data_IF_793115282937
#
_entry.id   IF_793115282937
#
_cell.length_a   1.000
_cell.length_b   1.000
_cell.length_c   1.000
_cell.angle_alpha   90.00
_cell.angle_beta   90.00
_cell.angle_gamma   90.00
#
_symmetry.space_group_name_H-M   'P 1'
#
loop_
_entity.id
_entity.type
_entity.pdbx_description
1 polymer ?
#
# COMPACT_ATOMS: atom_id res chain seq x y z
N UNK A 1 17.05 -16.36 -29.53
CA UNK A 1 16.29 -15.95 -28.40
C UNK A 1 15.43 -16.70 -27.62
N UNK A 2 15.58 -17.06 -26.36
CA UNK A 2 14.45 -17.79 -25.80
C UNK A 2 13.71 -17.09 -24.64
N UNK A 3 12.66 -17.46 -24.44
CA UNK A 3 11.82 -16.76 -23.23
C UNK A 3 12.14 -17.20 -22.08
N UNK A 4 11.87 -16.69 -20.88
CA UNK A 4 12.17 -17.09 -20.07
C UNK A 4 11.14 -17.29 -19.11
N UNK A 5 9.95 -17.18 -19.53
CA UNK A 5 8.70 -17.86 -19.32
C UNK A 5 8.82 -19.24 -19.47
N UNK A 6 9.40 -19.91 -20.38
CA UNK A 6 9.25 -21.08 -20.56
C UNK A 6 10.74 -21.91 -20.61
N UNK A 7 10.77 -22.21 -18.74
CA UNK A 7 12.30 -22.87 -18.39
C UNK A 7 12.66 -24.09 -19.30
N UNK A 8 11.71 -24.95 -19.59
CA UNK A 8 12.06 -26.44 -20.35
C UNK A 8 13.15 -26.24 -21.59
N UNK A 9 12.45 -25.00 -22.40
CA UNK A 9 13.12 -24.75 -23.42
C UNK A 9 14.32 -24.04 -23.15
N UNK A 10 15.61 -24.13 -21.81
CA UNK A 10 16.39 -23.80 -21.86
C UNK A 10 17.03 -25.09 -21.84
N UNK A 11 16.45 -26.35 -20.86
CA UNK A 11 17.21 -27.61 -20.72
C UNK A 11 18.19 -28.45 -22.06
N UNK A 12 19.18 -29.25 -22.03
CA UNK A 12 19.42 -29.98 -22.80
C UNK A 12 20.53 -28.62 -23.98
N UNK A 13 20.66 -27.28 -23.71
CA UNK A 13 21.23 -26.42 -24.27
C UNK A 13 22.66 -27.01 -24.06
N UNK A 14 23.66 -26.33 -25.08
CA UNK A 14 25.34 -26.08 -24.62
C UNK A 14 25.77 -25.02 -25.41
N UNK A 15 25.98 -23.92 -24.42
CA UNK A 15 26.42 -23.12 -24.60
C UNK A 15 27.83 -22.25 -24.20
N UNK A 16 28.34 -21.81 -24.98
CA UNK A 16 29.45 -20.95 -24.42
C UNK A 16 29.36 -19.48 -23.98
N UNK A 17 28.43 -19.16 -23.74
CA UNK A 17 27.61 -17.75 -23.07
C UNK A 17 26.41 -17.61 -23.41
N UNK A 18 26.09 -16.67 -22.50
CA UNK A 18 24.64 -16.21 -22.20
C UNK A 18 24.34 -14.64 -22.05
N UNK A 19 23.35 -14.04 -22.40
CA UNK A 19 22.88 -12.54 -22.30
C UNK A 19 21.30 -12.87 -21.56
N UNK A 20 21.40 -12.55 -20.55
CA UNK A 20 20.27 -12.38 -20.40
C UNK A 20 19.84 -10.87 -19.37
N UNK A 21 18.78 -10.95 -20.40
CA UNK A 21 18.24 -9.43 -20.17
C UNK A 21 17.01 -9.43 -19.20
N UNK A 22 16.52 -8.42 -18.46
CA UNK A 22 15.78 -8.48 -17.39
C UNK A 22 15.98 -9.23 -16.65
N UNK A 23 16.78 -9.68 -16.13
CA UNK A 23 16.67 -10.93 -15.06
C UNK A 23 16.36 -11.06 -13.97
N UNK A 24 16.22 -9.71 -13.03
CA UNK A 24 15.42 -9.89 -12.02
C UNK A 24 13.73 -9.92 -12.00
N UNK A 25 13.33 -9.52 -13.33
CA UNK A 25 12.26 -9.47 -14.09
C UNK A 25 11.58 -10.84 -13.88
N UNK A 26 12.49 -12.07 -14.20
CA UNK A 26 12.00 -13.71 -15.21
C UNK A 26 11.09 -13.91 -13.70
N UNK A 27 10.04 -14.56 -14.24
CA UNK A 27 9.16 -15.02 -13.23
C UNK A 27 9.29 -16.53 -12.95
N UNK A 28 10.41 -17.30 -13.51
CA UNK A 28 10.79 -18.10 -13.05
C UNK A 28 12.46 -18.68 -12.80
N UNK A 29 12.61 -18.87 -11.73
CA UNK A 29 14.24 -18.62 -11.27
C UNK A 29 14.71 -19.93 -11.70
N UNK A 30 14.18 -21.20 -11.83
CA UNK A 30 14.62 -22.90 -12.61
C UNK A 30 15.11 -22.34 -14.33
N UNK A 31 14.65 -21.16 -14.84
CA UNK A 31 14.78 -20.55 -16.16
C UNK A 31 16.67 -21.06 -16.11
N UNK A 32 16.79 -19.96 -14.98
CA UNK A 32 18.20 -19.94 -15.30
C UNK A 32 18.84 -21.37 -14.07
N UNK A 33 18.83 -21.42 -12.93
CA UNK A 33 19.00 -22.81 -11.56
C UNK A 33 19.25 -24.29 -12.53
N UNK A 34 18.16 -24.55 -13.28
CA UNK A 34 17.98 -25.74 -13.82
C UNK A 34 18.24 -25.73 -14.97
N UNK A 35 18.18 -24.58 -15.68
CA UNK A 35 18.12 -24.31 -17.31
C UNK A 35 19.44 -23.65 -18.00
N UNK A 36 19.84 -22.61 -18.05
CA UNK A 36 20.91 -22.37 -18.42
C UNK A 36 22.15 -21.96 -17.77
N UNK A 37 21.94 -22.40 -16.76
CA UNK A 37 23.08 -22.18 -15.80
C UNK A 37 24.03 -23.90 -15.93
N UNK A 38 23.20 -24.74 -16.01
CA UNK A 38 23.87 -25.93 -16.29
C UNK A 38 23.94 -26.44 -17.69
N UNK A 39 23.63 -25.45 -18.96
CA UNK A 39 23.76 -25.57 -20.15
C UNK A 39 24.88 -24.77 -20.39
N UNK A 40 25.74 -23.87 -19.61
CA UNK A 40 26.75 -23.05 -19.76
C UNK A 40 28.03 -24.01 -19.57
N UNK A 41 28.44 -25.10 -20.61
CA UNK A 41 30.01 -25.91 -20.35
C UNK A 41 30.54 -26.03 -21.50
N UNK A 42 30.46 -24.66 -22.54
CA UNK A 42 31.49 -25.26 -23.83
C UNK A 42 32.62 -23.93 -23.45
N UNK A 43 33.72 -24.48 -23.44
CA UNK A 43 35.29 -23.75 -23.40
C UNK A 43 34.99 -23.04 -22.38
N UNK A 44 34.96 -22.16 -22.02
CA UNK A 44 35.10 -20.65 -20.92
C UNK A 44 33.97 -20.17 -20.83
N UNK A 45 32.91 -20.31 -20.53
CA UNK A 45 31.56 -19.76 -20.97
C UNK A 45 31.29 -18.29 -20.04
N UNK A 46 30.73 -17.21 -20.37
CA UNK A 46 30.78 -16.34 -20.03
C UNK A 46 28.76 -16.01 -19.84
N UNK A 47 28.44 -14.76 -19.12
CA UNK A 47 27.54 -14.45 -19.01
C UNK A 47 27.38 -13.28 -18.78
N UNK A 48 26.59 -12.29 -19.41
CA UNK A 48 26.17 -11.17 -19.23
C UNK A 48 24.70 -11.02 -18.64
N UNK A 49 24.72 -10.23 -17.91
CA UNK A 49 23.14 -10.39 -16.96
C UNK A 49 23.15 -8.70 -17.29
N UNK A 50 21.84 -8.28 -17.92
CA UNK A 50 21.20 -7.04 -17.36
C UNK A 50 20.03 -6.76 -16.81
N UNK A 51 19.67 -5.96 -16.11
CA UNK A 51 18.59 -6.09 -15.06
C UNK A 51 18.45 -4.60 -14.30
N UNK A 52 16.95 -4.00 -14.39
CA UNK A 52 16.79 -2.83 -13.07
C UNK A 52 17.15 -3.80 -11.79
N UNK A 53 17.92 -3.43 -10.92
CA UNK A 53 18.25 -4.35 -10.02
C UNK A 53 17.34 -4.41 -8.90
N UNK A 54 16.35 -5.56 -9.31
CA UNK A 54 15.19 -5.94 -8.06
C UNK A 54 16.06 -6.72 -7.05
N UNK A 55 15.37 -6.75 -5.59
CA UNK A 55 16.51 -7.51 -4.59
C UNK A 55 16.10 -9.56 -4.75
N UNK A 56 15.86 -9.60 -5.78
CA UNK A 56 15.25 -11.25 -5.66
C UNK A 56 16.49 -12.09 -4.93
N UNK A 57 16.39 -13.06 -4.76
CA UNK A 57 16.94 -14.07 -4.15
C UNK A 57 18.38 -14.34 -4.95
N UNK A 58 18.25 -14.35 -6.67
CA UNK A 58 19.70 -14.93 -7.63
C UNK A 58 20.10 -13.01 -7.62
N UNK A 59 19.77 -11.71 -8.00
CA UNK A 59 20.25 -10.98 -7.87
C UNK A 59 21.02 -10.76 -6.17
N UNK A 60 20.95 -10.64 -5.22
CA UNK A 60 21.75 -10.63 -4.01
C UNK A 60 22.34 -11.75 -4.11
N UNK A 61 22.52 -12.77 -4.41
CA UNK A 61 23.43 -13.66 -4.68
C UNK A 61 24.91 -13.36 -5.66
N UNK A 62 24.21 -12.77 -6.56
CA UNK A 62 25.27 -12.51 -7.53
C UNK A 62 25.78 -11.38 -7.26
N UNK A 63 25.25 -10.28 -6.37
CA UNK A 63 25.89 -8.98 -6.05
C UNK A 63 26.74 -9.28 -4.77
N UNK A 64 26.37 -10.54 -4.16
CA UNK A 64 27.39 -10.96 -2.48
C UNK A 64 28.28 -11.91 -2.94
N UNK A 65 28.50 -11.95 -3.91
CA UNK A 65 30.14 -13.40 -4.22
C UNK A 65 30.88 -12.43 -4.75
N UNK A 66 31.84 -12.80 -3.75
CA UNK A 66 33.01 -12.32 -3.00
C UNK A 66 34.36 -12.99 -3.94
N UNK A 67 34.06 -14.05 -4.67
CA UNK A 67 35.19 -15.19 -5.65
C UNK A 67 35.63 -14.41 -6.34
N UNK A 68 35.37 -13.31 -7.15
CA UNK A 68 35.91 -12.82 -8.10
C UNK A 68 35.15 -13.37 -9.18
N UNK A 69 33.97 -14.84 -9.38
CA UNK A 69 33.43 -15.13 -10.46
C UNK A 69 32.23 -13.85 -11.30
N UNK A 70 32.11 -13.12 -10.25
CA UNK A 70 31.10 -11.98 -10.84
C UNK A 70 31.86 -10.39 -10.72
N UNK A 71 31.48 -9.36 -11.87
CA UNK A 71 31.46 -8.18 -11.87
C UNK A 71 30.53 -7.63 -12.23
N UNK A 72 30.33 -6.60 -11.21
CA UNK A 72 29.18 -5.97 -10.97
C UNK A 72 29.41 -4.55 -11.16
N UNK A 73 28.95 -4.13 -12.52
CA UNK A 73 28.39 -2.60 -12.83
C UNK A 73 27.62 -2.09 -13.01
N UNK A 74 27.20 -0.73 -12.44
CA UNK A 74 26.07 0.44 -12.56
C UNK A 74 26.48 1.37 -13.63
N UNK A 75 25.04 1.68 -13.83
CA UNK A 75 24.87 2.96 -14.45
C UNK A 75 23.51 3.88 -14.30
N UNK A 76 23.45 4.31 -14.28
CA UNK A 76 22.01 5.56 -13.98
C UNK A 76 21.65 5.68 -15.75
N UNK A 77 20.03 5.86 -15.43
CA UNK A 77 19.19 6.47 -16.75
C UNK A 77 20.11 7.59 -17.15
N UNK A 78 20.46 8.87 -16.43
CA UNK A 78 21.11 9.69 -16.57
C UNK A 78 22.24 9.64 -16.96
N UNK A 79 23.34 8.76 -17.08
CA UNK A 79 24.52 8.55 -17.61
C UNK A 79 23.72 8.16 -19.36
N UNK A 80 23.02 7.84 -19.60
CA UNK A 80 22.37 7.81 -20.47
C UNK A 80 21.81 8.75 -21.25
N UNK A 81 21.44 10.00 -20.59
CA UNK A 81 20.62 10.94 -20.86
C UNK A 81 20.93 11.50 -22.26
N UNK A 82 22.26 11.51 -23.41
CA UNK A 82 22.27 12.08 -24.41
C UNK A 82 21.21 11.19 -24.99
N UNK A 83 20.75 9.60 -25.27
CA UNK A 83 20.35 9.14 -26.05
C UNK A 83 18.44 9.02 -26.13
N UNK A 84 18.45 10.47 -24.79
CA UNK A 84 16.87 9.84 -24.02
C UNK A 84 16.49 11.22 -24.80
N UNK A 85 15.46 11.35 -24.89
CA UNK A 85 14.49 12.69 -24.93
C UNK A 85 14.45 13.42 -24.08
N UNK A 86 14.36 14.74 -23.98
CA UNK A 86 14.23 15.45 -22.45
C UNK A 86 12.85 15.38 -22.07
N UNK A 87 11.47 15.16 -22.89
CA UNK A 87 10.34 15.09 -22.10
C UNK A 87 10.22 13.22 -21.66
N UNK A 88 11.06 12.68 -22.06
CA UNK A 88 10.91 11.50 -21.26
C UNK A 88 11.98 11.53 -20.15
N UNK A 89 13.22 12.14 -20.10
CA UNK A 89 13.73 12.57 -18.63
C UNK A 89 12.94 13.15 -17.79
N UNK A 90 12.11 14.32 -18.46
CA UNK A 90 11.53 14.87 -17.34
C UNK A 90 10.39 13.90 -16.61
N UNK A 91 9.55 13.35 -17.60
CA UNK A 91 8.29 12.65 -16.96
C UNK A 91 9.17 11.67 -16.14
N UNK A 92 10.23 10.74 -16.20
CA UNK A 92 11.04 10.22 -15.11
C UNK A 92 11.48 10.51 -13.95
N UNK A 93 12.19 11.74 -14.17
CA UNK A 93 12.11 12.90 -12.82
C UNK A 93 11.00 13.39 -11.79
N UNK A 94 10.41 13.74 -12.64
CA UNK A 94 8.09 13.65 -12.05
C UNK A 94 7.58 12.91 -11.43
N UNK A 95 8.35 11.65 -11.66
CA UNK A 95 7.35 10.22 -10.96
C UNK A 95 8.79 9.76 -10.18
N UNK A 96 9.82 9.73 -10.00
CA UNK A 96 10.28 8.60 -9.95
C UNK A 96 11.34 9.50 -8.40
N UNK A 97 12.24 11.46 -9.13
CA UNK A 97 12.59 11.68 -8.55
C UNK A 97 12.58 12.07 -6.72
N UNK A 98 13.86 11.81 -5.92
CA UNK A 98 13.60 11.99 -4.53
C UNK A 98 12.32 10.51 -4.33
N UNK A 99 12.28 9.83 -4.73
CA UNK A 99 11.96 8.08 -4.21
C UNK A 99 12.76 7.34 -3.78
N UNK A 100 12.73 6.26 -3.16
CA UNK A 100 13.24 4.88 -2.85
C UNK A 100 13.12 4.20 -3.95
N UNK A 101 11.97 4.38 -4.93
CA UNK A 101 11.72 3.58 -6.05
C UNK A 101 12.57 4.24 -7.21
N UNK A 102 12.66 5.43 -6.73
CA UNK A 102 13.66 5.95 -7.92
C UNK A 102 15.24 6.21 -7.65
N UNK A 103 15.75 5.49 -6.77
CA UNK A 103 17.04 5.27 -6.63
C UNK A 103 17.65 3.45 -6.83
N UNK A 104 16.44 3.01 -7.58
CA UNK A 104 16.27 1.55 -8.21
C UNK A 104 16.35 1.92 -9.52
N UNK A 105 15.47 2.71 -10.01
CA UNK A 105 14.62 2.74 -11.11
C UNK A 105 15.84 3.73 -12.61
N UNK A 106 16.25 4.63 -11.67
CA UNK A 106 17.18 6.00 -11.73
C UNK A 106 18.45 5.36 -11.89
N UNK A 107 18.73 5.19 -10.93
CA UNK A 107 20.14 5.39 -10.00
C UNK A 107 20.80 3.43 -10.33
N UNK A 108 19.43 2.70 -10.75
CA UNK A 108 20.22 1.39 -10.61
C UNK A 108 20.99 1.04 -9.13
N UNK A 109 20.26 1.69 -8.17
CA UNK A 109 20.75 0.81 -6.88
C UNK A 109 20.14 -0.33 -6.10
N UNK A 110 20.62 -1.20 -5.71
CA UNK A 110 19.63 -2.76 -5.46
C UNK A 110 19.62 -2.29 -3.63
N UNK A 111 18.09 -2.00 -3.75
CA UNK A 111 17.43 -1.52 -2.51
C UNK A 111 17.45 -3.18 -1.51
N UNK A 112 17.47 -2.87 -0.55
CA UNK A 112 17.43 -4.15 0.31
C UNK A 112 16.37 -3.63 1.32
N UNK A 113 15.03 -4.62 1.37
CA UNK A 113 14.32 -4.15 2.14
C UNK A 113 14.36 -3.82 4.02
N UNK A 114 13.76 -3.45 4.85
CA UNK A 114 14.50 -2.80 6.07
C UNK A 114 13.71 -4.27 6.83
N UNK A 115 14.41 -5.31 7.43
CA UNK A 115 14.18 -5.99 7.86
C UNK A 115 13.21 -6.05 9.03
N UNK A 116 13.03 -4.58 9.83
CA UNK A 116 11.84 -3.87 10.75
C UNK A 116 10.65 -3.14 9.69
N UNK A 117 10.82 -3.24 8.60
CA UNK A 117 9.70 -2.76 8.27
C UNK A 117 8.21 -3.71 8.07
N UNK A 118 7.10 -2.91 7.93
CA UNK A 118 5.82 -4.06 8.00
C UNK A 118 5.48 -4.51 6.64
N UNK A 119 6.29 -3.86 5.69
CA UNK A 119 5.86 -4.24 4.23
C UNK A 119 7.13 -4.03 3.20
N UNK A 120 7.09 -4.93 2.75
CA UNK A 120 8.21 -5.31 1.73
C UNK A 120 8.02 -4.93 0.22
N UNK A 121 8.72 -4.35 -0.86
CA UNK A 121 8.87 -4.47 -2.49
C UNK A 121 8.08 -5.78 -2.79
N UNK A 122 8.53 -6.69 -2.01
CA UNK A 122 8.01 -8.44 -2.75
C UNK A 122 6.65 -8.62 -2.49
N UNK A 123 6.21 -7.85 -1.09
CA UNK A 123 4.51 -8.37 -1.16
C UNK A 123 3.80 -7.54 -1.37
N UNK A 124 4.23 -6.42 -2.27
CA UNK A 124 3.45 -5.73 -3.10
C UNK A 124 3.42 -6.04 -4.10
N UNK A 125 4.46 -5.87 -5.30
CA UNK A 125 4.98 -6.66 -6.52
C UNK A 125 4.25 -7.96 -7.25
N UNK A 126 4.27 -8.57 -6.06
CA UNK A 126 4.26 -9.96 -6.59
C UNK A 126 2.63 -10.34 -6.38
N UNK A 127 1.78 -9.11 -5.94
CA UNK A 127 0.73 -9.13 -6.14
C UNK A 127 -0.28 -7.78 -6.94
N UNK A 128 0.75 -7.22 -7.33
CA UNK A 128 0.68 -6.15 -8.06
C UNK A 128 -0.39 -6.90 -9.72
N UNK A 129 -0.97 -5.74 -9.75
CA UNK A 129 -2.40 -5.89 -11.12
C UNK A 129 -2.32 -5.00 -12.04
N UNK A 130 -2.62 -4.90 -13.19
CA UNK A 130 -2.80 -4.33 -14.00
C UNK A 130 -4.46 -3.67 -14.30
N UNK A 131 -5.27 -4.28 -14.02
CA UNK A 131 -7.35 -4.22 -13.78
C UNK A 131 -7.26 -4.68 -12.76
N UNK A 132 -8.45 -3.87 -11.94
CA UNK A 132 -9.04 -4.88 -10.84
C UNK A 132 -10.31 -5.47 -11.87
N UNK A 133 -10.66 -6.45 -11.14
CA UNK A 133 -11.69 -7.28 -10.85
C UNK A 133 -13.12 -6.34 -11.03
N UNK A 134 -14.32 -6.50 -11.05
CA UNK A 134 -15.66 -5.65 -10.96
C UNK A 134 -15.41 -5.43 -8.96
N UNK A 135 -16.01 -4.68 -8.82
CA UNK A 135 -16.03 -3.71 -7.74
C UNK A 135 -17.19 -3.36 -6.66
N UNK A 136 -16.91 -3.80 -5.62
CA UNK A 136 -18.04 -4.02 -5.25
C UNK A 136 -18.14 -2.95 -3.53
N UNK A 137 -17.27 -2.12 -3.53
CA UNK A 137 -17.78 -1.15 -2.68
C UNK A 137 -15.80 -0.30 -3.16
N UNK A 138 -15.97 1.48 -3.04
CA UNK A 138 -14.93 1.89 -3.25
C UNK A 138 -15.03 3.25 -2.18
N UNK A 139 -13.84 3.14 -1.44
CA UNK A 139 -13.56 4.33 -0.60
C UNK A 139 -12.32 4.95 -0.36
N UNK A 140 -12.52 6.41 -0.73
CA UNK A 140 -11.57 7.30 -0.12
C UNK A 140 -11.49 7.88 0.86
N UNK A 141 -9.99 7.33 1.10
CA UNK A 141 -9.33 7.88 2.76
C UNK A 141 -8.59 9.02 2.69
N UNK A 142 -8.34 10.30 3.70
CA UNK A 142 -8.14 11.42 3.84
C UNK A 142 -7.28 11.28 4.77
N UNK A 143 -6.03 11.86 4.88
CA UNK A 143 -5.16 12.25 6.28
C UNK A 143 -4.39 13.31 5.95
N UNK A 144 -5.39 14.29 6.69
CA UNK A 144 -5.16 15.65 6.63
C UNK A 144 -3.69 16.16 7.47
N UNK A 145 -2.68 17.27 6.58
CA UNK A 145 -2.05 17.53 7.44
C UNK A 145 -2.64 18.65 7.73
N UNK A 146 -1.44 18.76 9.79
CA UNK A 146 -2.19 19.13 10.74
C UNK A 146 -1.34 20.94 10.87
N UNK A 147 -0.37 20.72 9.63
CA UNK A 147 0.15 22.38 9.22
C UNK A 147 -0.19 22.79 8.31
N UNK A 148 -0.13 24.25 8.10
CA UNK A 148 -0.73 24.63 6.72
C UNK A 148 0.43 26.19 6.31
N UNK A 149 0.63 26.05 4.73
CA UNK A 149 1.95 27.04 4.42
C UNK A 149 3.04 25.98 3.49
N UNK A 150 3.99 26.62 2.94
CA UNK A 150 5.27 25.95 2.27
C UNK A 150 5.57 24.78 2.40
N UNK A 151 5.95 24.69 3.88
CA UNK A 151 6.97 23.91 4.39
C UNK A 151 5.38 23.18 5.35
N UNK A 152 4.24 23.00 5.01
CA UNK A 152 3.08 22.04 5.94
C UNK A 152 3.59 20.74 5.10
N UNK A 153 2.85 19.73 5.84
CA UNK A 153 3.05 18.48 6.15
C UNK A 153 2.11 17.77 4.53
N UNK A 154 2.21 16.72 4.31
CA UNK A 154 1.35 16.16 2.96
C UNK A 154 0.03 15.72 3.71
N UNK A 155 -1.25 15.96 2.77
CA UNK A 155 -2.38 15.22 3.19
C UNK A 155 -2.44 14.41 1.92
N UNK A 156 -2.36 12.94 2.84
CA UNK A 156 -2.73 11.51 2.32
C UNK A 156 -3.74 11.46 1.76
N UNK A 157 -3.95 11.05 0.46
CA UNK A 157 -5.45 10.94 -0.14
C UNK A 157 -5.32 9.41 -0.86
N UNK A 158 -5.83 8.44 -0.74
CA UNK A 158 -5.63 7.11 -0.95
C UNK A 158 -6.90 6.99 -1.52
N UNK A 159 -7.26 6.15 -2.64
CA UNK A 159 -8.30 5.10 -3.51
C UNK A 159 -8.35 3.85 -3.08
N UNK A 160 -9.44 3.21 -2.17
CA UNK A 160 -9.28 1.67 -2.13
C UNK A 160 -10.64 1.29 -2.78
N UNK A 161 -10.85 -0.31 -3.04
CA UNK A 161 -11.91 -0.34 -3.27
C UNK A 161 -11.56 -2.48 -2.82
N UNK A 162 -13.02 -2.59 -2.56
CA UNK A 162 -13.06 -4.48 -2.14
C UNK A 162 -13.93 -5.00 -3.64
N UNK A 163 -13.24 -5.81 -4.25
CA UNK A 163 -13.48 -6.80 -5.87
C UNK A 163 -14.63 -7.54 -4.96
N UNK A 164 -15.53 -8.32 -5.80
CA UNK A 164 -16.09 -9.15 -5.58
C UNK A 164 -15.39 -10.85 -5.10
N UNK A 165 -14.22 -10.95 -5.78
CA UNK A 165 -13.36 -11.81 -4.70
C UNK A 165 -13.09 -11.40 -3.46
N UNK A 166 -13.43 -10.80 -2.72
CA UNK A 166 -13.36 -10.25 -1.68
C UNK A 166 -12.09 -9.98 -1.16
N UNK A 167 -11.47 -9.19 -2.36
CA UNK A 167 -9.80 -8.75 -2.37
C UNK A 167 -9.74 -7.18 -2.07
N UNK A 168 -8.91 -6.71 -1.43
CA UNK A 168 -9.07 -5.18 -1.85
C UNK A 168 -8.08 -5.33 -3.11
N UNK A 169 -7.85 -3.17 -3.62
CA UNK A 169 -7.44 -2.79 -4.42
C UNK A 169 -7.23 -1.89 -4.35
N UNK A 170 -5.82 -1.65 -4.04
CA UNK A 170 -5.34 0.36 -4.40
C UNK A 170 -5.60 0.91 -5.40
N UNK A 171 -6.35 1.76 -6.02
CA UNK A 171 -6.51 2.37 -7.25
C UNK A 171 -5.85 3.31 -7.36
N UNK A 172 -5.92 4.15 -6.68
CA UNK A 172 -5.30 5.40 -6.83
C UNK A 172 -4.42 6.34 -5.61
N UNK A 173 -3.23 7.10 -5.71
CA UNK A 173 -2.58 7.57 -5.11
C UNK A 173 -3.18 9.47 -4.98
N UNK A 174 -3.51 9.88 -4.64
CA UNK A 174 -4.04 11.20 -4.86
C UNK A 174 -3.66 12.33 -3.63
N UNK A 175 -2.53 11.68 -2.81
CA UNK A 175 -2.03 12.84 -2.07
C UNK A 175 -1.36 14.57 -2.30
N UNK A 176 -1.20 15.24 -1.71
CA UNK A 176 -0.65 16.48 -2.70
C UNK A 176 -0.45 17.15 -0.64
N UNK A 177 0.52 18.24 -1.03
CA UNK A 177 0.46 19.56 -0.76
C UNK A 177 -0.28 20.65 -1.07
N UNK A 178 -1.29 21.05 -0.14
CA UNK A 178 -2.44 22.11 -0.83
C UNK A 178 -2.93 22.44 0.28
N UNK A 179 -3.71 23.71 0.21
CA UNK A 179 -4.38 24.34 0.92
C UNK A 179 -5.57 23.50 2.04
N UNK A 180 -6.08 23.53 2.81
CA UNK A 180 -7.73 23.17 3.24
C UNK A 180 -9.05 22.95 2.10
N UNK A 181 -8.93 23.85 1.62
CA UNK A 181 -9.79 24.07 -0.31
C UNK A 181 -9.23 22.89 -1.03
N UNK A 182 -8.05 23.39 -1.32
CA UNK A 182 -7.07 22.23 -2.79
C UNK A 182 -7.58 21.23 -2.31
N UNK A 183 -6.80 20.45 -0.75
CA UNK A 183 -6.80 18.72 -0.95
C UNK A 183 -8.76 18.35 -0.86
N UNK A 184 -9.13 19.32 -0.46
CA UNK A 184 -10.46 18.52 -0.15
C UNK A 184 -11.27 19.00 -1.64
N UNK A 185 -11.00 19.41 -2.71
CA UNK A 185 -11.05 19.13 -4.02
C UNK A 185 -10.97 17.93 -4.39
N UNK A 186 -9.61 18.07 -4.36
CA UNK A 186 -8.90 16.63 -5.18
C UNK A 186 -9.63 15.24 -4.48
N UNK A 187 -9.37 15.29 -2.57
CA UNK A 187 -10.42 14.23 -2.32
C UNK A 187 -12.13 14.00 -3.39
N UNK A 188 -12.86 15.30 -2.98
CA UNK A 188 -13.97 14.92 -3.65
C UNK A 188 -14.12 14.95 -5.58
N UNK A 189 -13.14 15.20 -5.97
CA UNK A 189 -12.96 14.59 -7.30
C UNK A 189 -12.39 13.45 -7.56
N UNK A 190 -11.53 12.74 -6.89
CA UNK A 190 -11.32 11.58 -6.57
C UNK A 190 -12.50 10.22 -6.55
N UNK A 191 -13.55 11.13 -5.17
CA UNK A 191 -14.92 10.16 -5.14
C UNK A 191 -15.51 10.63 -6.04
N UNK A 192 -15.61 11.43 -7.50
CA UNK A 192 -16.68 11.41 -8.22
C UNK A 192 -16.03 10.30 -9.23
N UNK A 193 -14.55 10.61 -9.65
CA UNK A 193 -13.79 9.92 -10.59
C UNK A 193 -13.95 8.25 -10.23
N UNK A 194 -13.71 8.13 -9.09
CA UNK A 194 -13.92 6.46 -9.13
C UNK A 194 -15.21 6.00 -8.35
N UNK A 195 -16.36 6.80 -8.40
CA UNK A 195 -17.65 6.67 -8.11
C UNK A 195 -17.55 6.19 -6.73
N UNK A 196 -16.71 6.48 -5.83
CA UNK A 196 -16.87 5.96 -4.55
C UNK A 196 -17.92 6.13 -3.26
N UNK A 197 -18.27 5.14 -2.74
CA UNK A 197 -19.44 5.51 -1.68
C UNK A 197 -19.13 5.81 -0.39
N UNK A 198 -18.01 6.75 0.15
CA UNK A 198 -17.70 7.49 1.16
C UNK A 198 -16.23 7.96 1.22
N UNK A 199 -16.12 8.67 1.39
CA UNK A 199 -15.09 9.73 2.02
C UNK A 199 -14.27 9.46 3.21
N UNK A 200 -13.42 8.74 3.94
CA UNK A 200 -13.24 8.46 5.57
C UNK A 200 -12.07 9.53 5.87
N UNK A 201 -12.53 9.89 7.08
CA UNK A 201 -10.95 10.74 7.79
C UNK A 201 -10.73 10.84 9.26
N UNK A 202 -9.78 10.60 9.43
CA UNK A 202 -9.44 10.50 11.26
C UNK A 202 -9.98 11.57 11.69
N UNK A 203 -10.63 11.45 12.84
CA UNK A 203 -11.52 11.97 13.76
C UNK A 203 -10.24 13.43 14.77
N UNK A 204 -9.03 12.80 15.23
CA UNK A 204 -8.31 12.64 15.81
C UNK A 204 -7.65 14.21 15.83
N UNK A 205 -7.99 15.74 16.77
CA UNK A 205 -7.36 16.38 16.83
C UNK A 205 -7.71 17.53 15.60
N UNK A 206 -8.97 18.02 15.29
CA UNK A 206 -9.45 18.65 14.34
C UNK A 206 -10.42 17.92 13.32
N UNK A 207 -11.12 16.38 13.61
CA UNK A 207 -11.93 16.00 13.16
C UNK A 207 -13.01 16.54 12.37
N UNK A 208 -13.67 17.08 13.36
CA UNK A 208 -14.91 18.50 12.85
C UNK A 208 -14.25 19.28 11.92
N UNK A 209 -13.18 19.56 11.62
CA UNK A 209 -12.54 20.52 10.23
C UNK A 209 -12.57 19.94 9.09
N UNK A 210 -11.95 18.42 9.41
CA UNK A 210 -12.24 18.00 7.79
C UNK A 210 -13.28 18.04 7.28
N UNK A 211 -14.27 17.11 7.96
CA UNK A 211 -16.18 17.41 7.50
C UNK A 211 -16.66 18.70 7.14
N UNK A 212 -16.12 19.61 7.91
CA UNK A 212 -16.51 21.11 7.54
C UNK A 212 -15.91 21.49 6.41
N UNK A 213 -14.22 20.80 6.10
CA UNK A 213 -13.64 21.31 4.63
C UNK A 213 -14.20 20.48 3.63
N UNK A 214 -14.61 19.66 3.85
CA UNK A 214 -15.00 18.84 3.08
C UNK A 214 -16.68 18.98 2.38
N UNK A 215 -17.41 19.29 3.08
CA UNK A 215 -18.65 19.91 3.24
C UNK A 215 -19.03 21.35 2.54
N UNK A 216 -17.79 22.15 3.05
CA UNK A 216 -17.68 23.73 2.41
C UNK A 216 -17.82 23.88 0.53
N UNK A 217 -17.05 22.33 0.11
CA UNK A 217 -16.93 22.11 -1.31
C UNK A 217 -17.95 21.25 -2.04
N UNK A 218 -18.74 20.28 -1.13
CA UNK A 218 -19.82 19.63 -1.72
C UNK A 218 -20.53 19.08 -0.30
N UNK A 219 -21.71 19.96 0.29
CA UNK A 219 -22.66 20.20 1.34
C UNK A 219 -23.48 18.41 1.48
N UNK A 220 -22.99 17.46 0.64
CA UNK A 220 -23.63 16.07 0.26
C UNK A 220 -22.88 15.22 0.10
N UNK A 221 -21.85 15.44 0.40
CA UNK A 221 -20.91 14.24 0.69
C UNK A 221 -20.96 13.40 1.38
N UNK A 222 -20.58 11.96 0.67
CA UNK A 222 -20.85 11.44 2.45
C UNK A 222 -19.69 10.81 2.62
N UNK A 223 -19.69 11.28 4.23
CA UNK A 223 -18.19 11.47 5.04
C UNK A 223 -18.31 10.51 6.15
N UNK A 224 -17.78 9.57 6.62
CA UNK A 224 -17.92 8.94 7.80
C UNK A 224 -16.05 9.21 8.73
N UNK A 225 -16.39 10.12 9.80
CA UNK A 225 -15.33 10.09 10.70
C UNK A 225 -14.83 8.81 11.58
N UNK A 226 -12.80 8.42 11.31
CA UNK A 226 -12.58 7.36 12.08
C UNK A 226 -11.67 7.84 13.24
N UNK A 227 -12.75 7.26 14.46
CA UNK A 227 -11.69 7.85 15.70
C UNK A 227 -10.87 6.73 16.07
N UNK A 228 -9.32 6.74 15.87
CA UNK A 228 -8.07 6.20 16.00
C UNK A 228 -8.17 6.19 17.29
N UNK A 229 -8.55 4.74 18.08
CA UNK A 229 -8.03 4.38 19.51
C UNK A 229 -6.99 3.50 19.82
N UNK A 230 -6.27 3.14 19.11
CA UNK A 230 -4.95 2.69 19.09
C UNK A 230 -3.69 3.44 18.38
N UNK A 231 -2.73 3.07 18.89
CA UNK A 231 -1.29 3.79 18.32
C UNK A 231 -1.23 3.10 17.00
N UNK A 232 -0.50 3.88 15.99
CA UNK A 232 -0.26 3.69 14.37
C UNK A 232 0.19 2.36 14.40
N UNK A 233 1.42 1.77 15.13
CA UNK A 233 1.53 0.27 14.70
C UNK A 233 0.33 -0.72 14.43
N UNK A 234 -0.26 -0.65 15.77
CA UNK A 234 -1.03 -1.53 15.87
C UNK A 234 -2.31 -1.60 15.09
N UNK A 235 -2.47 -0.30 14.36
CA UNK A 235 -3.21 -0.44 13.29
C UNK A 235 -2.98 -0.53 11.76
N UNK A 236 -1.44 -0.68 11.57
CA UNK A 236 -1.05 -0.70 10.53
C UNK A 236 -0.71 -2.46 10.57
N UNK A 237 -0.33 -3.20 11.63
CA UNK A 237 0.24 -4.53 11.66
C UNK A 237 -1.13 -5.46 11.14
N UNK A 238 -2.27 -4.90 11.27
CA UNK A 238 -3.52 -6.18 10.48
C UNK A 238 -3.10 -5.32 9.10
N UNK A 239 -3.40 -4.63 8.51
CA UNK A 239 -3.47 -3.89 7.23
C UNK A 239 -1.89 -5.20 6.40
N UNK A 240 -0.73 -5.03 7.09
CA UNK A 240 0.47 -5.45 6.58
C UNK A 240 0.35 -6.83 6.30
N UNK A 241 -0.60 -7.59 7.20
CA UNK A 241 -1.02 -9.11 7.32
C UNK A 241 -1.98 -9.20 6.21
N UNK A 242 -2.84 -8.65 5.67
CA UNK A 242 -3.60 -8.21 4.37
C UNK A 242 -2.65 -8.70 3.44
N UNK A 243 -1.36 -7.88 3.34
CA UNK A 243 -1.15 -8.11 2.79
C UNK A 243 0.20 -9.83 2.11
N UNK A 244 0.91 -10.11 3.46
CA UNK A 244 1.61 -11.50 3.76
C UNK A 244 0.13 -12.26 2.68
N UNK A 245 -1.20 -12.22 3.38
CA UNK A 245 -1.68 -13.05 2.79
C UNK A 245 -2.35 -13.03 1.19
N UNK A 246 -1.65 -12.10 0.64
CA UNK A 246 -1.75 -11.81 -1.05
C UNK A 246 -3.56 -11.20 -1.15
N UNK A 247 -3.85 -10.23 -0.16
CA UNK A 247 -4.97 -10.29 -0.68
C UNK A 247 -5.32 -9.06 -0.68
N UNK A 248 -4.41 -8.05 -0.88
CA UNK A 248 -4.87 -6.57 -1.31
C UNK A 248 -3.49 -6.71 -2.62
N UNK A 249 -4.16 -5.81 -3.35
CA UNK A 249 -3.17 -5.84 -4.78
C UNK A 249 -3.32 -4.21 -4.92
N UNK A 250 -2.36 -3.67 -5.68
CA UNK A 250 -2.24 -2.57 -6.03
C UNK A 250 -2.22 -2.38 -7.27
N UNK A 251 -3.34 -1.49 -8.41
CA UNK A 251 -3.59 -1.06 -9.42
C UNK A 251 -2.63 -0.35 -10.05
N UNK A 252 -1.59 -1.07 -10.85
CA UNK A 252 -0.49 -0.16 -11.56
C UNK A 252 0.38 -0.06 -10.13
N UNK A 253 1.24 1.50 -10.30
CA UNK A 253 2.62 1.73 -9.89
C UNK A 253 2.37 2.85 -8.96
N UNK A 254 2.43 2.93 -7.58
CA UNK A 254 2.49 4.23 -6.76
C UNK A 254 3.34 4.35 -5.74
N UNK A 255 4.50 5.15 -6.76
CA UNK A 255 6.11 4.76 -6.30
C UNK A 255 5.91 5.79 -5.01
N UNK A 256 5.31 6.79 -4.56
CA UNK A 256 5.45 7.63 -3.37
C UNK A 256 4.96 7.31 -2.05
N UNK A 257 3.73 6.19 -2.30
CA UNK A 257 3.13 5.31 -1.23
C UNK A 257 4.03 4.38 -1.24
N UNK A 258 3.96 3.37 -2.29
CA UNK A 258 4.97 2.18 -1.92
C UNK A 258 6.56 2.45 -1.09
N UNK A 259 6.99 3.89 -1.52
CA UNK A 259 8.36 3.92 -0.92
C UNK A 259 7.88 4.24 0.95
N UNK A 260 6.81 5.16 1.22
CA UNK A 260 6.60 5.36 2.59
C UNK A 260 6.51 4.12 2.96
N UNK A 261 5.36 3.09 2.66
CA UNK A 261 5.42 1.35 3.35
C UNK A 261 6.03 0.77 3.21
N UNK A 262 7.24 0.95 2.51
CA UNK A 262 8.05 0.04 2.87
C UNK A 262 9.45 0.39 3.51
N UNK A 263 9.46 1.81 4.07
CA UNK A 263 10.65 2.92 4.29
C UNK A 263 9.85 3.16 5.79
N UNK A 264 8.67 2.69 6.29
CA UNK A 264 8.33 3.32 7.06
C UNK A 264 8.69 2.23 8.64
N UNK A 265 9.07 2.48 9.74
CA UNK A 265 9.42 2.44 10.73
C UNK A 265 8.43 2.53 11.90
N UNK A 266 7.54 1.50 12.48
CA UNK A 266 6.31 1.68 13.25
C UNK A 266 6.79 2.13 14.66
N UNK A 267 8.61 2.02 15.23
CA UNK A 267 9.16 2.92 16.13
C UNK A 267 9.72 4.06 15.91
N UNK A 268 9.69 4.92 14.33
CA UNK A 268 10.62 6.01 14.34
C UNK A 268 9.77 7.19 14.38
N UNK A 269 8.54 7.79 14.94
CA UNK A 269 8.04 8.62 15.42
C UNK A 269 7.89 9.46 14.19
N UNK A 270 8.16 9.11 12.96
CA UNK A 270 7.65 9.52 11.99
C UNK A 270 6.19 9.28 11.23
N UNK A 271 5.36 9.87 10.80
CA UNK A 271 4.04 9.33 10.33
C UNK A 271 3.91 9.77 9.18
N UNK A 272 4.08 9.12 8.30
CA UNK A 272 3.97 8.87 6.52
C UNK A 272 2.29 9.09 6.08
N UNK A 273 2.01 9.99 5.69
CA UNK A 273 0.52 10.85 5.67
C UNK A 273 -0.10 9.74 4.40
N UNK A 274 0.37 9.28 3.41
CA UNK A 274 0.02 8.33 2.38
C UNK A 274 -0.30 6.89 3.22
N UNK A 275 0.37 6.37 3.85
CA UNK A 275 0.26 5.15 4.87
C UNK A 275 -0.61 4.98 5.58
N UNK A 276 -0.96 6.33 6.43
CA UNK A 276 -1.95 6.44 7.42
C UNK A 276 -3.13 6.57 6.43
N UNK A 277 -3.28 7.59 5.56
CA UNK A 277 -4.58 7.15 4.56
C UNK A 277 -4.79 5.41 3.98
N UNK A 278 -3.58 5.35 3.59
CA UNK A 278 -4.23 3.67 2.84
C UNK A 278 -4.56 2.78 4.08
N UNK A 279 -4.01 2.94 5.55
CA UNK A 279 -4.14 1.87 6.53
C UNK A 279 -6.21 2.21 6.88
N UNK A 280 -6.49 3.66 6.71
CA UNK A 280 -7.54 3.73 6.96
C UNK A 280 -8.38 3.64 6.51
N UNK A 281 -8.21 2.92 4.99
CA UNK A 281 -8.88 3.15 3.90
C UNK A 281 -9.28 1.23 4.01
N UNK A 282 -8.20 0.88 3.90
CA UNK A 282 -8.18 -0.68 4.01
C UNK A 282 -8.91 -1.30 5.51
N UNK A 283 -9.00 -0.40 6.34
CA UNK A 283 -9.79 -0.85 7.64
C UNK A 283 -11.20 -0.47 7.30
N UNK A 284 -11.29 0.67 6.74
CA UNK A 284 -13.22 0.66 6.41
C UNK A 284 -13.77 -0.08 5.53
N UNK A 285 -12.86 -1.12 4.20
CA UNK A 285 -13.92 -1.88 3.49
C UNK A 285 -13.81 -3.42 4.05
N UNK A 286 -13.41 -3.14 5.71
CA UNK A 286 -13.91 -4.47 6.26
C UNK A 286 -14.05 -5.49 5.10
N UNK A 287 -12.30 -5.74 5.06
CA UNK A 287 -12.25 -7.17 4.13
C UNK A 287 -12.68 -8.43 5.27
N UNK A 288 -13.66 -9.37 4.74
CA UNK A 288 -13.70 -10.61 5.91
C UNK A 288 -12.76 -11.66 6.11
N UNK A 289 -11.97 -11.38 7.17
CA UNK A 289 -10.55 -12.07 7.74
C UNK A 289 -11.09 -13.43 8.37
N UNK A 290 -9.83 -14.62 8.09
CA UNK A 290 -10.56 -15.22 9.07
C UNK A 290 -10.01 -15.75 10.33
N UNK A 291 -11.01 -15.76 10.77
CA UNK A 291 -11.03 -16.11 12.45
C UNK A 291 -9.91 -15.30 13.42
N UNK A 292 -9.25 -14.49 13.09
CA UNK A 292 -7.98 -14.04 14.06
C UNK A 292 -7.66 -12.06 13.64
N UNK A 293 -7.84 -11.69 12.80
CA UNK A 293 -8.35 -10.33 12.48
C UNK A 293 -9.64 -9.90 12.21
N UNK A 294 -10.92 -10.54 12.89
CA UNK A 294 -11.98 -10.32 12.87
C UNK A 294 -12.38 -10.07 14.25
N UNK A 295 -11.72 -10.95 14.88
CA UNK A 295 -11.31 -10.29 16.86
C UNK A 295 -10.65 -8.88 16.69
N UNK A 296 -9.62 -9.02 15.93
CA UNK A 296 -8.68 -7.50 15.47
C UNK A 296 -10.22 -6.26 15.82
N UNK A 297 -10.66 -6.65 14.44
CA UNK A 297 -11.21 -5.45 14.38
C UNK A 297 -12.58 -5.47 15.31
N UNK A 298 -13.27 -6.55 15.41
CA UNK A 298 -14.50 -6.80 16.78
C UNK A 298 -14.20 -5.55 17.95
N UNK A 299 -12.57 -6.14 18.32
CA UNK A 299 -12.11 -5.43 19.44
C UNK A 299 -11.99 -3.60 19.07
N UNK A 300 -11.82 -3.07 17.78
CA UNK A 300 -11.96 -2.03 17.59
C UNK A 300 -13.33 -1.34 17.24
N UNK A 301 -14.02 -1.88 17.72
CA UNK A 301 -15.60 -1.78 17.67
C UNK A 301 -15.85 -1.36 19.48
N UNK A 302 -16.88 -0.17 19.46
CA UNK A 302 -16.95 0.39 20.81
C UNK A 302 -17.84 -0.86 21.58
N UNK A 303 -17.60 -1.52 22.55
CA UNK A 303 -18.20 -2.00 23.24
C UNK A 303 -19.85 -1.96 23.27
N UNK A 304 -20.83 -2.75 23.46
CA UNK A 304 -22.35 -1.69 23.44
C UNK A 304 -22.27 -1.54 25.03
N UNK A 305 -22.75 -0.28 24.96
CA UNK A 305 -23.06 0.35 26.12
C UNK A 305 -23.95 -0.06 26.82
N UNK A 306 -24.69 -0.92 26.86
CA UNK A 306 -25.73 -1.49 27.44
C UNK A 306 -25.43 -2.82 28.31
N UNK A 307 -24.51 -3.79 28.09
CA UNK A 307 -23.75 -4.69 28.17
C UNK A 307 -22.33 -5.25 28.40
N UNK A 308 -21.83 -4.21 27.88
CA UNK A 308 -20.37 -4.60 27.81
C UNK A 308 -20.01 -5.13 26.81
N UNK A 309 -20.60 -6.30 26.02
CA UNK A 309 -20.01 -7.03 25.60
C UNK A 309 -19.56 -6.21 23.79
N UNK A 310 -18.78 -6.93 22.72
CA UNK A 310 -18.11 -6.51 21.64
C UNK A 310 -19.19 -6.46 20.56
N UNK A 311 -19.79 -5.33 19.93
CA UNK A 311 -20.39 -5.12 18.74
C UNK A 311 -19.47 -5.49 17.67
N UNK A 312 -20.24 -6.41 16.75
CA UNK A 312 -20.01 -5.84 15.24
C UNK A 312 -19.89 -4.87 14.96
N UNK A 313 -19.45 -4.39 13.96
CA UNK A 313 -19.04 -2.89 13.71
C UNK A 313 -19.84 -2.17 12.44
N UNK A 314 -21.13 -3.22 12.14
CA UNK A 314 -22.04 -3.27 11.22
C UNK A 314 -23.63 -3.45 11.89
N UNK A 315 -23.52 -3.68 12.77
CA UNK A 315 -24.51 -3.90 13.62
C UNK A 315 -25.60 -2.74 13.85
N UNK A 316 -26.67 -2.94 13.51
CA UNK A 316 -27.72 -2.07 14.26
C UNK A 316 -28.36 -2.45 14.96
N UNK A 317 -28.15 -3.00 15.89
CA UNK A 317 -28.36 -3.38 17.35
C UNK A 317 -27.22 -4.45 18.33
N UNK A 318 -27.13 -4.42 19.33
CA UNK A 318 -26.61 -5.66 19.92
C UNK A 318 -27.16 -7.08 19.87
N UNK A 319 -26.12 -7.63 19.44
CA UNK A 319 -26.57 -9.33 19.17
C UNK A 319 -27.01 -10.11 20.53
N UNK A 320 -26.03 -9.45 21.22
CA UNK A 320 -26.10 -10.44 22.79
C UNK A 320 -27.10 -9.84 23.67
N UNK A 321 -27.68 -8.32 23.87
CA UNK A 321 -29.08 -7.82 24.52
C UNK A 321 -29.97 -7.32 23.43
N UNK A 322 -30.03 -7.12 22.55
CA UNK A 322 -30.76 -6.72 21.47
C UNK A 322 -31.51 -5.12 21.35
N UNK A 323 -30.11 -4.43 22.23
CA UNK A 323 -30.45 -3.18 22.09
C UNK A 323 -29.92 -2.77 21.04
N UNK A 324 -30.64 -1.23 20.89
CA UNK A 324 -30.59 -0.45 19.34
C UNK A 324 -29.32 -0.03 19.31
N UNK A 325 -28.25 0.15 18.51
CA UNK A 325 -27.33 1.07 18.85
C UNK A 325 -27.67 2.71 17.83
N UNK A 326 -28.94 2.51 17.23
CA UNK A 326 -29.57 4.07 16.30
C UNK A 326 -30.32 5.00 17.05
N UNK A 327 -30.65 4.33 18.88
CA UNK A 327 -31.93 5.56 19.28
C UNK A 327 -30.69 6.04 20.70
N UNK A 328 -31.49 6.97 20.73
CA UNK A 328 -31.07 7.71 21.89
C UNK A 328 -30.53 7.34 23.19
N UNK A 329 -31.10 5.92 23.17
CA UNK A 329 -31.05 5.25 24.56
C UNK A 329 -29.30 4.53 24.65
N UNK A 330 -29.19 4.04 23.54
CA UNK A 330 -27.72 3.75 23.09
C UNK A 330 -26.72 4.51 23.45
N UNK A 331 -26.86 5.97 23.07
CA UNK A 331 -26.22 7.18 23.53
C UNK A 331 -25.77 7.37 24.90
N UNK A 332 -26.88 7.16 25.66
CA UNK A 332 -27.10 7.53 27.36
C UNK A 332 -26.22 6.65 27.63
N UNK A 333 -26.14 5.17 27.18
CA UNK A 333 -25.31 4.17 28.18
C UNK A 333 -24.13 4.44 27.68
N UNK A 334 -23.55 4.75 25.93
CA UNK A 334 -22.66 5.48 25.91
C UNK A 334 -21.66 6.56 26.81
N UNK A 335 -22.00 7.45 27.49
CA UNK A 335 -21.96 8.34 27.92
C UNK A 335 -21.53 8.20 29.81
N UNK A 336 -22.06 7.11 29.88
CA UNK A 336 -21.97 5.96 31.32
C UNK A 336 -22.54 6.97 32.45
N UNK A 337 -23.96 7.33 31.82
CA UNK A 337 -25.43 7.71 33.01
C UNK A 337 -26.29 6.31 32.79
N UNK A 338 -26.14 6.30 34.35
CA UNK A 338 -27.07 4.99 34.28
C UNK A 338 -28.81 5.60 34.48
N UNK A 339 -29.88 5.28 33.68
CA UNK A 339 -31.06 5.19 34.24
C UNK A 339 -31.73 4.94 35.12
N UNK A 340 -30.94 4.20 35.79
CA UNK A 340 -31.53 3.92 37.59
C UNK A 340 -31.79 4.76 38.89
N UNK A 341 -31.05 5.78 38.47
CA UNK A 341 -31.21 6.76 39.45
C UNK A 341 -32.05 8.45 39.54
N UNK A 342 -32.96 7.72 38.58
CA UNK A 342 -34.21 8.47 38.77
C UNK A 342 -35.68 8.07 39.26
N UNK A 343 -35.70 8.23 40.42
CA UNK A 343 -36.80 7.42 41.05
C UNK A 343 -36.78 7.54 42.42
N UNK A 344 -36.34 8.33 43.27
CA UNK A 344 -36.96 8.70 44.35
C UNK A 344 -36.72 10.82 44.76
#
# INVERSE_FOLDING_TARGET
MISADEPDRARGLNLSGAWLDEFAAWRYEETWTAGLAPALRIGNPQVVITTTPRPTKLIKEFVNRIDGSVVVTRGSTFDNAANLSEAALAELRNRYEGTRIGRQELYGELLTDNPDALWTLEMIDSKRVKEAPELVRIVVAVDPATTSGENADETGIVVVAKGEDGRAYVLADRSCRDTPSGWANKAINAFNEFNADRIVAEKNQGGDMVELTLRSVDPTIPYSGIVAKLGKRLRAEPIAALYEQGRVSHVGEFAVLEDQMTGWLPDSGYSPDRLDALVHALAELKLATGSSADRFFAQLAPPCGACGQPNEVDSFGCKNCGVSLRTPEAQLYSSGINPSHRGQ
#
